data_IF_377565725338
#
_entry.id   IF_377565725338
#
_cell.length_a   1.000
_cell.length_b   1.000
_cell.length_c   1.000
_cell.angle_alpha   90.00
_cell.angle_beta   90.00
_cell.angle_gamma   90.00
#
_symmetry.space_group_name_H-M   'P 1'
#
loop_
_entity.id
_entity.type
_entity.pdbx_description
1 polymer ?
#
# COMPACT_ATOMS: atom_id res chain seq x y z
N UNK A 1 -10.44 43.83 67.13
CA UNK A 1 -10.65 43.29 65.74
C UNK A 1 -10.15 41.94 65.58
N UNK A 2 -9.96 40.64 65.94
CA UNK A 2 -9.00 39.63 66.23
C UNK A 2 -8.47 39.44 65.24
N UNK A 3 -7.25 39.37 64.36
CA UNK A 3 -7.04 38.47 63.70
C UNK A 3 -6.74 37.11 64.05
N UNK A 4 -6.65 35.64 63.33
CA UNK A 4 -5.88 34.41 63.74
C UNK A 4 -4.71 34.12 62.84
N UNK A 5 -3.78 33.65 63.38
CA UNK A 5 -2.91 33.12 62.76
C UNK A 5 -2.65 32.70 61.55
N UNK A 6 -1.27 32.03 61.19
CA UNK A 6 -0.81 31.52 60.22
C UNK A 6 -1.03 30.01 59.91
N UNK A 7 -1.15 29.35 58.84
CA UNK A 7 -0.54 27.91 58.77
C UNK A 7 0.30 27.78 57.21
N UNK A 8 1.62 27.62 57.18
CA UNK A 8 1.94 27.03 55.71
C UNK A 8 2.19 25.72 55.55
N UNK A 9 2.29 25.51 54.61
CA UNK A 9 2.46 23.45 54.00
C UNK A 9 0.77 23.78 52.93
N UNK A 10 0.93 23.29 51.94
CA UNK A 10 1.75 22.22 50.49
C UNK A 10 1.98 22.57 49.33
N UNK A 11 2.82 22.64 48.76
CA UNK A 11 3.03 22.77 47.30
C UNK A 11 2.98 20.86 47.02
N UNK A 12 2.07 21.16 45.96
CA UNK A 12 1.58 20.13 45.07
C UNK A 12 -0.07 20.45 44.03
N UNK A 13 0.15 21.27 43.51
CA UNK A 13 -0.79 21.39 41.85
C UNK A 13 -1.00 19.91 41.10
N UNK A 14 -2.36 19.74 40.80
CA UNK A 14 -2.40 18.71 40.42
C UNK A 14 -2.17 18.98 39.15
N UNK A 15 -2.08 17.95 38.34
CA UNK A 15 -1.52 17.66 36.80
C UNK A 15 -2.30 18.14 36.07
N UNK A 16 -2.64 19.25 35.65
CA UNK A 16 -3.72 19.70 34.93
C UNK A 16 -3.16 18.88 33.41
N UNK A 17 -5.00 18.35 33.56
CA UNK A 17 -4.80 17.67 32.05
C UNK A 17 -4.44 18.66 30.63
N UNK A 18 -2.90 17.81 29.88
CA UNK A 18 -3.17 18.29 28.32
C UNK A 18 -4.06 17.21 28.16
N UNK A 19 -5.09 18.45 27.21
CA UNK A 19 -6.05 18.51 26.86
C UNK A 19 -6.15 17.06 25.14
N UNK A 20 -6.74 16.23 25.62
CA UNK A 20 -6.63 15.40 24.60
C UNK A 20 -7.10 15.90 22.77
N UNK A 21 -6.08 15.84 22.56
CA UNK A 21 -5.81 16.81 20.85
C UNK A 21 -6.36 15.62 20.27
N UNK A 22 -7.71 15.24 19.69
CA UNK A 22 -8.55 14.57 18.91
C UNK A 22 -7.83 12.75 18.56
N UNK A 23 -8.11 11.80 19.34
CA UNK A 23 -7.64 10.87 19.11
C UNK A 23 -8.63 10.59 17.83
N UNK A 24 -7.72 10.96 16.92
CA UNK A 24 -8.76 9.62 15.04
C UNK A 24 -8.40 8.61 15.14
N UNK A 25 -9.85 7.91 15.03
CA UNK A 25 -9.90 6.81 15.27
C UNK A 25 -8.99 5.51 15.05
N UNK A 26 -8.33 5.55 16.03
CA UNK A 26 -7.23 4.17 15.31
C UNK A 26 -7.88 3.51 14.38
N UNK A 27 -7.23 3.38 13.13
CA UNK A 27 -7.85 2.79 11.71
C UNK A 27 -5.93 1.85 11.84
N UNK A 28 -5.88 0.44 11.85
CA UNK A 28 -5.07 -0.71 11.88
C UNK A 28 -4.04 -0.14 10.38
N UNK A 29 -4.95 0.60 9.61
CA UNK A 29 -4.25 1.12 8.33
C UNK A 29 -3.64 2.04 8.17
N UNK A 30 -4.04 2.92 9.16
CA UNK A 30 -2.56 4.20 8.74
C UNK A 30 -1.53 4.28 10.01
N UNK A 31 -0.43 5.08 9.11
CA UNK A 31 0.62 5.48 9.48
C UNK A 31 1.86 4.27 9.92
N UNK A 32 2.69 5.80 11.06
CA UNK A 32 3.60 4.73 11.75
C UNK A 32 3.73 3.70 12.87
N UNK A 33 2.00 4.12 12.85
CA UNK A 33 2.01 2.93 13.69
C UNK A 33 1.09 2.12 13.36
N UNK A 34 0.59 1.83 12.15
CA UNK A 34 -0.07 0.66 11.49
C UNK A 34 1.00 -0.67 11.15
N UNK A 35 0.26 -1.54 10.94
CA UNK A 35 1.07 -3.19 11.16
C UNK A 35 2.75 -3.04 10.17
N UNK A 36 2.49 -2.18 9.13
CA UNK A 36 3.81 -2.48 8.57
C UNK A 36 5.09 -0.90 8.82
N UNK A 37 4.86 -0.39 10.21
CA UNK A 37 5.75 0.76 9.89
C UNK A 37 7.33 0.15 10.74
N UNK A 38 7.23 -0.75 11.25
CA UNK A 38 8.21 -1.56 11.75
C UNK A 38 8.85 -2.62 11.19
N UNK A 39 7.83 -3.18 10.07
CA UNK A 39 8.27 -4.31 9.57
C UNK A 39 8.82 -4.26 8.10
N UNK A 40 10.15 -4.34 8.30
CA UNK A 40 11.16 -4.06 7.34
C UNK A 40 11.70 -5.44 6.78
N UNK A 41 11.18 -6.73 6.38
CA UNK A 41 11.11 -7.62 6.02
C UNK A 41 11.07 -7.49 4.39
N UNK A 42 9.90 -6.64 4.30
CA UNK A 42 9.90 -6.27 2.96
C UNK A 42 9.13 -5.41 2.53
N UNK A 43 9.13 -4.18 1.18
CA UNK A 43 8.21 -3.13 0.65
C UNK A 43 6.74 -4.03 0.40
N UNK A 44 6.51 -5.76 0.35
CA UNK A 44 5.27 -5.84 -0.08
C UNK A 44 4.18 -6.01 1.68
N UNK A 45 5.08 -5.63 2.47
CA UNK A 45 4.44 -5.31 4.12
C UNK A 45 3.08 -4.33 3.89
N UNK A 46 3.66 -3.46 2.60
CA UNK A 46 2.81 -2.20 3.32
C UNK A 46 1.56 -2.11 3.28
N UNK A 47 0.67 -1.31 4.05
CA UNK A 47 -0.73 -1.23 4.06
C UNK A 47 -1.45 0.08 3.57
N UNK A 48 -2.68 0.01 2.79
CA UNK A 48 -2.81 1.36 2.14
C UNK A 48 -3.57 2.37 2.97
N UNK A 49 -2.91 3.55 2.02
CA UNK A 49 -3.38 4.45 2.74
C UNK A 49 -5.07 5.14 3.25
N UNK A 50 -5.41 5.92 4.06
CA UNK A 50 -6.93 6.58 4.41
C UNK A 50 -7.13 6.45 2.79
N UNK A 51 -6.42 7.39 1.81
CA UNK A 51 -6.68 7.89 0.52
C UNK A 51 -6.75 6.74 -0.41
N UNK A 52 -6.10 5.82 -0.32
CA UNK A 52 -6.57 4.92 -1.16
C UNK A 52 -7.61 4.01 -0.50
N UNK A 53 -7.98 3.74 0.38
CA UNK A 53 -9.21 2.92 1.26
C UNK A 53 -10.32 3.73 0.58
N UNK A 54 -9.94 5.35 0.61
CA UNK A 54 -11.62 5.47 -0.09
C UNK A 54 -11.86 6.23 -1.28
N UNK A 55 -10.49 5.94 -2.30
CA UNK A 55 -10.42 5.25 -3.52
C UNK A 55 -11.20 3.94 -3.97
N UNK A 56 -10.88 2.68 -3.22
CA UNK A 56 -11.37 1.33 -3.79
C UNK A 56 -12.64 1.39 -3.09
N UNK A 57 -13.41 2.61 -2.36
CA UNK A 57 -14.74 2.63 -1.77
C UNK A 57 -15.78 3.35 -2.89
N UNK A 58 -14.63 3.86 -3.92
CA UNK A 58 -15.75 4.83 -4.69
C UNK A 58 -15.28 4.23 -6.11
N UNK A 59 -14.42 3.00 -6.12
CA UNK A 59 -13.96 2.16 -7.47
C UNK A 59 -15.05 1.32 -8.22
N UNK A 60 -15.34 1.75 -9.49
CA UNK A 60 -16.23 0.51 -10.29
C UNK A 60 -15.66 -0.87 -9.73
N UNK A 61 -16.59 -1.74 -10.83
CA UNK A 61 -16.76 -3.21 -9.56
C UNK A 61 -17.10 -4.20 -10.91
N UNK A 62 -16.98 -3.78 -12.25
CA UNK A 62 -18.01 -4.12 -13.18
C UNK A 62 -16.91 -5.07 -14.14
N UNK A 63 -17.65 -5.88 -15.08
CA UNK A 63 -16.75 -7.36 -15.67
C UNK A 63 -15.46 -6.36 -16.53
N UNK A 64 -14.33 -7.07 -15.84
CA UNK A 64 -13.10 -6.55 -16.82
C UNK A 64 -12.65 -7.90 -18.02
N UNK A 65 -13.62 -8.90 -18.10
CA UNK A 65 -13.33 -9.61 -19.37
C UNK A 65 -13.74 -9.37 -20.75
N UNK A 66 -15.11 -8.83 -20.08
CA UNK A 66 -15.38 -8.16 -21.30
C UNK A 66 -15.20 -6.44 -21.54
N UNK A 67 -14.04 -5.86 -20.62
CA UNK A 67 -13.75 -4.64 -20.88
C UNK A 67 -14.86 -3.92 -20.48
N UNK A 68 -15.34 -3.97 -19.54
CA UNK A 68 -16.35 -3.50 -19.01
C UNK A 68 -16.26 -1.92 -17.98
N UNK A 69 -14.92 -2.20 -17.06
CA UNK A 69 -14.53 -2.19 -16.34
C UNK A 69 -14.07 -0.27 -16.56
N UNK A 70 -14.42 1.12 -16.32
CA UNK A 70 -13.77 1.76 -16.42
C UNK A 70 -12.63 2.75 -15.69
N UNK A 71 -12.68 1.55 -14.46
CA UNK A 71 -11.48 2.02 -13.50
C UNK A 71 -10.20 1.38 -14.05
N UNK A 72 -10.77 0.08 -14.42
CA UNK A 72 -9.47 -0.74 -14.90
C UNK A 72 -8.96 -0.15 -15.74
N UNK A 73 -9.58 0.35 -17.47
CA UNK A 73 -9.13 0.65 -18.15
C UNK A 73 -8.52 2.06 -18.28
N UNK A 74 -8.76 2.67 -17.10
CA UNK A 74 -8.49 4.08 -17.02
C UNK A 74 -6.93 3.90 -16.77
N UNK A 75 -7.09 3.06 -15.68
CA UNK A 75 -5.28 2.87 -15.21
C UNK A 75 -4.39 2.01 -15.59
N UNK A 76 -4.97 1.10 -16.76
CA UNK A 76 -4.07 0.73 -17.87
C UNK A 76 -3.56 1.82 -18.78
N UNK A 77 -4.61 2.41 -19.78
CA UNK A 77 -4.26 3.69 -20.24
C UNK A 77 -2.94 4.48 -19.73
N UNK A 78 -3.93 5.23 -18.65
CA UNK A 78 -2.51 5.95 -17.36
C UNK A 78 -1.00 5.17 -17.65
N UNK A 79 -1.30 4.22 -16.99
CA UNK A 79 0.07 2.86 -17.34
C UNK A 79 0.84 3.27 -18.16
N UNK A 80 0.14 3.07 -19.82
CA UNK A 80 0.48 3.01 -20.86
C UNK A 80 1.24 4.45 -21.17
N UNK A 81 0.50 5.37 -21.03
CA UNK A 81 0.66 6.54 -21.08
C UNK A 81 2.45 7.09 -20.50
N UNK A 82 2.29 6.45 -19.19
CA UNK A 82 3.37 6.58 -18.71
C UNK A 82 4.90 6.30 -18.80
N UNK A 83 4.50 4.83 -19.64
CA UNK A 83 5.75 4.44 -19.90
C UNK A 83 5.74 4.27 -21.48
N UNK A 84 4.89 5.07 -22.35
CA UNK A 84 5.43 5.46 -23.38
C UNK A 84 4.86 4.02 -24.45
N UNK A 85 4.04 2.89 -24.20
CA UNK A 85 3.37 1.87 -24.63
C UNK A 85 2.11 2.14 -25.15
N UNK A 86 1.85 1.44 -25.78
CA UNK A 86 0.41 1.02 -26.82
C UNK A 86 -0.16 0.79 -25.86
N UNK A 87 -0.37 -0.26 -24.76
CA UNK A 87 -1.42 -0.50 -24.17
C UNK A 87 -0.38 -0.72 -23.15
N UNK A 88 -1.40 -1.14 -21.58
CA UNK A 88 -0.91 -1.59 -20.25
C UNK A 88 -2.56 -2.84 -20.35
N UNK A 89 -1.95 -3.84 -19.10
CA UNK A 89 -2.44 -4.81 -18.69
C UNK A 89 -2.52 -5.24 -17.38
N UNK A 90 -3.90 -4.94 -16.56
CA UNK A 90 -3.48 -4.93 -15.08
C UNK A 90 -3.60 -6.56 -14.65
N UNK A 91 -2.07 -7.21 -13.64
CA UNK A 91 -2.37 -8.58 -13.15
C UNK A 91 -2.40 -8.58 -11.72
N UNK A 92 -2.43 -9.89 -11.47
CA UNK A 92 -2.81 -10.32 -9.63
C UNK A 92 -1.59 -10.14 -8.85
N UNK A 93 -0.11 -10.27 -10.01
CA UNK A 93 0.96 -10.16 -9.08
C UNK A 93 1.92 -9.90 -10.39
N UNK A 94 3.05 -9.56 -9.57
CA UNK A 94 4.81 -9.31 -10.82
C UNK A 94 4.97 -10.88 -11.38
N UNK A 95 4.58 -11.79 -10.73
CA UNK A 95 4.74 -13.22 -11.14
C UNK A 95 3.88 -13.35 -12.37
N UNK A 96 2.61 -13.34 -12.19
CA UNK A 96 1.78 -12.92 -13.62
C UNK A 96 2.01 -12.31 -14.69
N UNK A 97 2.79 -11.16 -14.37
CA UNK A 97 2.72 -9.99 -15.72
C UNK A 97 4.11 -10.67 -16.06
N UNK A 98 4.85 -10.92 -15.31
CA UNK A 98 6.58 -11.92 -15.89
C UNK A 98 6.02 -12.97 -16.74
N UNK A 99 5.20 -14.04 -16.34
CA UNK A 99 4.58 -15.20 -17.42
C UNK A 99 3.96 -14.70 -18.46
N UNK A 100 2.87 -13.90 -18.06
CA UNK A 100 2.07 -13.26 -19.74
C UNK A 100 3.21 -12.71 -20.50
N UNK A 101 3.86 -12.31 -20.22
CA UNK A 101 5.08 -11.13 -20.93
C UNK A 101 6.02 -12.44 -21.79
N UNK A 102 6.65 -13.45 -20.88
CA UNK A 102 7.46 -14.32 -21.31
C UNK A 102 6.58 -15.07 -22.42
N UNK A 103 4.89 -15.60 -21.97
CA UNK A 103 4.61 -16.38 -22.97
C UNK A 103 3.83 -15.52 -24.20
N UNK A 104 3.75 -14.28 -24.27
CA UNK A 104 3.09 -13.62 -25.05
C UNK A 104 4.38 -13.36 -26.41
N UNK A 105 6.29 -13.31 -25.68
CA UNK A 105 7.03 -13.34 -26.66
C UNK A 105 8.03 -14.10 -27.23
N UNK A 106 6.99 -15.33 -26.66
CA UNK A 106 7.76 -16.82 -26.93
C UNK A 106 6.83 -17.57 -27.76
N UNK A 107 6.35 -17.71 -29.43
CA UNK A 107 5.79 -18.30 -29.85
C UNK A 107 5.90 -19.80 -30.44
N UNK A 108 6.99 -20.63 -30.86
CA UNK A 108 7.30 -21.60 -31.32
C UNK A 108 8.20 -22.31 -30.59
N UNK A 109 8.41 -23.22 -29.81
CA UNK A 109 9.25 -23.87 -29.15
C UNK A 109 10.38 -24.38 -29.98
N UNK A 110 11.81 -24.75 -29.60
CA UNK A 110 12.26 -24.42 -28.38
C UNK A 110 12.73 -23.06 -27.93
N UNK A 111 12.25 -22.41 -26.91
CA UNK A 111 12.95 -21.00 -26.11
C UNK A 111 14.32 -21.42 -25.05
N UNK A 112 14.85 -20.20 -25.36
CA UNK A 112 16.02 -19.81 -24.24
C UNK A 112 16.08 -18.51 -23.81
N UNK A 113 15.65 -18.17 -22.58
CA UNK A 113 15.61 -16.96 -22.08
C UNK A 113 16.81 -16.73 -21.06
N UNK A 114 17.82 -15.45 -21.30
CA UNK A 114 18.91 -15.60 -20.67
C UNK A 114 18.76 -14.37 -19.84
N UNK A 115 18.81 -14.68 -18.23
CA UNK A 115 18.65 -13.78 -17.42
C UNK A 115 19.68 -13.92 -16.37
N UNK A 116 20.04 -12.98 -15.38
CA UNK A 116 20.82 -12.86 -14.21
C UNK A 116 20.20 -14.19 -13.35
N UNK A 117 21.31 -14.67 -12.68
CA UNK A 117 21.41 -15.76 -12.25
C UNK A 117 20.38 -15.52 -10.73
N UNK A 118 20.52 -14.24 -10.02
CA UNK A 118 19.41 -13.76 -9.41
C UNK A 118 18.32 -13.21 -9.57
N UNK A 119 18.06 -12.93 -10.84
CA UNK A 119 16.59 -12.73 -11.27
C UNK A 119 15.51 -13.32 -10.78
N UNK A 120 14.36 -12.33 -10.31
CA UNK A 120 13.15 -13.18 -9.81
C UNK A 120 12.60 -14.21 -10.70
N UNK A 121 12.48 -13.82 -11.86
CA UNK A 121 11.80 -15.35 -12.95
C UNK A 121 12.67 -16.58 -12.49
N UNK A 122 14.06 -16.55 -12.37
CA UNK A 122 14.69 -17.76 -12.16
C UNK A 122 14.54 -17.88 -10.71
N UNK A 123 14.50 -17.38 -9.56
CA UNK A 123 14.52 -17.38 -8.19
C UNK A 123 13.64 -18.06 -7.47
N UNK A 124 12.16 -17.26 -8.20
CA UNK A 124 11.41 -17.03 -7.24
C UNK A 124 10.05 -17.21 -8.30
N UNK A 125 9.91 -17.88 -9.24
CA UNK A 125 8.72 -17.83 -10.21
C UNK A 125 8.68 -19.56 -10.55
N UNK A 126 8.22 -19.79 -12.16
CA UNK A 126 8.68 -20.86 -12.84
C UNK A 126 9.62 -21.03 -13.50
N UNK A 127 11.14 -20.38 -13.30
CA UNK A 127 12.23 -20.55 -13.55
C UNK A 127 12.62 -21.38 -12.63
N UNK A 128 12.46 -21.98 -11.83
CA UNK A 128 13.31 -22.82 -10.63
C UNK A 128 12.20 -23.02 -9.39
#
# INVERSE_FOLDING_TARGET
MAMPASTEQQLGGPNGAASDVHKTPASSWVGHEGAAAFDLRSDVMTTPTAAMLAAVQQTTLLDDVFEEDPTTAELEAHVAALTGKEAGLLVLSGTMGNQVALRSLLTQPPYGVLCDHRSHIIKYEAGG
#
